data_IF_218032042023
#
_entry.id   IF_218032042023
#
_cell.length_a   1.000
_cell.length_b   1.000
_cell.length_c   1.000
_cell.angle_alpha   90.00
_cell.angle_beta   90.00
_cell.angle_gamma   90.00
#
_symmetry.space_group_name_H-M   'P 1'
#
loop_
_entity.id
_entity.type
_entity.pdbx_description
1 polymer ?
#
# COMPACT_ATOMS: atom_id res chain seq x y z
N UNK A 1 -16.20 -1.26 10.97
CA UNK A 1 -16.65 -3.06 10.35
C UNK A 1 -15.91 -3.88 11.90
N UNK A 2 -14.74 -3.22 12.21
CA UNK A 2 -14.32 -4.25 13.87
C UNK A 2 -15.55 -4.38 14.95
N UNK A 3 -16.51 -3.10 15.30
CA UNK A 3 -16.69 -2.63 16.38
C UNK A 3 -18.46 -3.63 15.91
N UNK A 4 -18.48 -3.83 14.74
CA UNK A 4 -19.46 -4.71 13.92
C UNK A 4 -19.54 -6.38 13.63
N UNK A 5 -18.07 -6.89 14.35
CA UNK A 5 -18.07 -8.23 13.99
C UNK A 5 -18.72 -8.80 15.60
N UNK A 6 -19.05 -9.75 15.49
CA UNK A 6 -19.97 -9.84 17.05
C UNK A 6 -18.16 -11.45 16.81
N UNK A 7 -18.53 -12.20 16.13
CA UNK A 7 -17.30 -13.06 16.61
C UNK A 7 -15.46 -13.18 16.82
N UNK A 8 -15.18 -12.78 17.68
CA UNK A 8 -13.25 -12.20 18.15
C UNK A 8 -12.71 -13.81 17.18
N UNK A 9 -12.96 -14.44 16.49
CA UNK A 9 -12.19 -15.57 16.16
C UNK A 9 -11.70 -14.66 14.47
N UNK A 10 -12.86 -14.09 14.18
CA UNK A 10 -13.01 -13.36 12.71
C UNK A 10 -11.51 -13.04 12.61
N UNK A 11 -11.25 -12.58 11.53
CA UNK A 11 -9.72 -12.00 11.04
C UNK A 11 -10.18 -10.91 10.11
N UNK A 12 -9.65 -9.83 10.41
CA UNK A 12 -9.74 -8.12 9.41
C UNK A 12 -8.47 -8.26 8.49
N UNK A 13 -8.68 -7.97 7.20
CA UNK A 13 -7.19 -7.89 6.54
C UNK A 13 -7.96 -6.51 6.07
N UNK A 14 -6.80 -5.51 6.34
CA UNK A 14 -7.39 -3.83 5.44
C UNK A 14 -6.55 -4.08 4.33
N UNK A 15 -7.37 -4.08 2.99
CA UNK A 15 -6.87 -3.96 2.27
C UNK A 15 -6.88 -2.35 0.94
N UNK A 16 -5.81 -2.13 0.65
CA UNK A 16 -5.71 -1.34 0.18
C UNK A 16 -5.36 0.46 0.99
N UNK A 17 -4.11 1.06 0.07
CA UNK A 17 -4.65 2.58 0.82
C UNK A 17 -3.71 2.71 1.74
N UNK A 18 -2.13 1.75 1.90
CA UNK A 18 -1.03 1.39 2.44
C UNK A 18 0.26 1.99 1.41
N UNK A 19 0.56 3.38 1.74
CA UNK A 19 1.52 3.99 1.06
C UNK A 19 2.62 4.45 1.80
N UNK A 20 2.87 4.44 3.08
CA UNK A 20 3.51 4.76 3.99
C UNK A 20 3.33 3.94 5.03
N UNK A 21 4.73 3.89 6.13
CA UNK A 21 4.52 2.95 7.15
C UNK A 21 3.73 3.22 8.34
N UNK A 22 3.51 4.36 8.64
CA UNK A 22 2.43 4.90 9.16
C UNK A 22 1.04 4.43 9.05
N UNK A 23 0.95 4.11 7.62
CA UNK A 23 -0.79 3.65 7.01
C UNK A 23 -1.13 2.55 8.11
N UNK A 24 0.44 1.53 7.82
CA UNK A 24 -0.07 0.33 8.66
C UNK A 24 -0.24 0.41 10.29
N UNK A 25 -0.10 1.48 10.71
CA UNK A 25 -0.25 1.55 12.54
C UNK A 25 -1.16 1.96 11.93
N UNK A 26 -1.71 3.11 11.97
CA UNK A 26 -3.18 3.50 11.37
C UNK A 26 -3.85 2.14 11.70
N UNK A 27 -4.21 1.31 10.17
CA UNK A 27 -4.95 0.34 10.06
C UNK A 27 -4.48 -0.27 11.00
N UNK A 28 -3.82 -1.01 12.01
CA UNK A 28 -3.77 -2.17 13.18
C UNK A 28 -4.55 -1.26 14.14
N UNK A 29 -4.14 0.20 14.10
CA UNK A 29 -4.95 0.89 15.28
C UNK A 29 -6.60 0.98 14.81
N UNK A 30 -6.76 0.67 14.11
CA UNK A 30 -7.90 0.94 13.38
C UNK A 30 -8.72 -0.59 13.43
N UNK A 31 -7.89 -1.25 14.18
CA UNK A 31 -8.54 -2.89 14.68
C UNK A 31 -8.14 -4.12 13.04
N UNK A 32 -7.27 -3.60 12.27
CA UNK A 32 -6.93 -4.50 11.00
C UNK A 32 -5.90 -5.86 12.07
N UNK A 33 -6.13 -6.86 11.84
CA UNK A 33 -5.02 -7.97 12.16
C UNK A 33 -3.78 -8.23 10.91
N UNK A 34 -4.09 -8.27 9.92
CA UNK A 34 -3.26 -7.68 8.88
C UNK A 34 -3.35 -7.18 7.86
N UNK A 35 -2.70 -6.70 7.07
CA UNK A 35 -2.44 -5.78 5.72
C UNK A 35 -2.32 -6.01 4.78
N UNK A 36 -3.32 -6.08 3.26
CA UNK A 36 -2.84 -6.31 2.07
C UNK A 36 -2.05 -4.71 1.60
N UNK A 37 -0.56 -4.99 0.83
CA UNK A 37 -0.11 -3.96 0.00
C UNK A 37 0.73 -4.74 -1.56
N UNK A 38 -0.48 -3.89 -2.20
CA UNK A 38 -0.13 -4.09 -3.75
C UNK A 38 0.93 -2.87 -4.33
N UNK A 39 0.48 -2.17 -4.21
CA UNK A 39 1.46 -1.37 -5.57
C UNK A 39 2.82 -1.05 -4.33
N UNK A 40 3.04 -0.66 -3.39
CA UNK A 40 4.81 -0.65 -2.39
C UNK A 40 5.33 -1.92 -2.87
N UNK A 41 4.79 -3.03 -3.16
CA UNK A 41 5.80 -4.65 -3.48
C UNK A 41 5.92 -4.44 -5.07
N UNK A 42 5.11 -3.77 -5.93
CA UNK A 42 4.94 -4.31 -7.08
C UNK A 42 6.58 -3.98 -8.01
N UNK A 43 7.34 -2.57 -7.31
CA UNK A 43 8.37 -2.28 -8.36
C UNK A 43 9.60 -3.62 -7.69
N UNK A 44 9.22 -4.28 -6.90
CA UNK A 44 10.30 -5.03 -6.21
C UNK A 44 11.00 -6.43 -6.86
N UNK A 45 11.98 -7.35 -6.57
CA UNK A 45 12.66 -8.40 -7.61
C UNK A 45 11.86 -9.32 -7.60
N UNK A 46 11.23 -9.61 -6.33
CA UNK A 46 10.22 -11.13 -6.07
C UNK A 46 8.40 -10.97 -6.96
N UNK A 47 8.28 -9.60 -7.34
CA UNK A 47 6.67 -9.17 -7.71
C UNK A 47 7.60 -9.97 -9.01
N UNK A 48 5.99 -10.62 -10.02
CA UNK A 48 6.03 -10.84 -11.04
C UNK A 48 6.36 -9.09 -12.17
N UNK A 49 6.77 -9.87 -13.11
CA UNK A 49 6.81 -8.41 -14.32
C UNK A 49 8.04 -8.27 -15.04
N UNK A 50 8.39 -7.62 -16.06
CA UNK A 50 9.66 -7.35 -16.12
C UNK A 50 10.17 -5.99 -16.03
N UNK A 51 11.99 -6.10 -15.77
CA UNK A 51 12.07 -5.01 -16.04
C UNK A 51 12.40 -4.52 -17.21
N UNK A 52 12.21 -3.04 -17.24
CA UNK A 52 12.69 -2.32 -18.31
C UNK A 52 12.98 -0.78 -17.65
N UNK A 53 14.06 -0.44 -19.11
CA UNK A 53 14.51 0.58 -18.32
C UNK A 53 13.72 1.51 -19.53
N UNK A 54 13.50 3.10 -18.60
CA UNK A 54 12.89 4.46 -19.17
C UNK A 54 13.50 5.79 -18.92
N UNK A 55 14.18 6.37 -20.07
CA UNK A 55 14.32 7.34 -19.29
C UNK A 55 15.70 7.22 -18.44
N UNK A 56 17.04 6.57 -18.47
CA UNK A 56 17.96 6.02 -17.64
C UNK A 56 17.33 5.60 -16.35
N UNK A 57 16.02 5.52 -16.32
CA UNK A 57 15.50 4.67 -14.75
C UNK A 57 15.11 3.32 -14.62
N UNK A 58 15.04 2.64 -13.68
CA UNK A 58 14.13 1.21 -13.90
C UNK A 58 13.13 1.22 -13.44
N UNK A 59 11.91 0.23 -14.05
CA UNK A 59 11.15 0.23 -13.84
C UNK A 59 10.68 -1.15 -13.84
N UNK A 60 9.49 -2.08 -13.40
CA UNK A 60 9.18 -3.12 -13.64
C UNK A 60 7.13 -3.33 -13.80
N UNK A 61 7.42 -3.45 -15.03
CA UNK A 61 5.94 -3.80 -15.16
C UNK A 61 4.61 -4.13 -14.15
N UNK A 62 3.83 -3.25 -14.10
CA UNK A 62 2.81 -3.74 -13.05
C UNK A 62 1.13 -3.74 -13.94
N UNK A 63 0.84 -5.12 -13.09
CA UNK A 63 -0.84 -4.93 -13.61
C UNK A 63 -1.38 -5.36 -12.56
N UNK A 64 -2.61 -4.76 -12.05
CA UNK A 64 -3.80 -4.48 -11.01
C UNK A 64 -4.49 -6.07 -11.77
N UNK A 65 -5.35 -6.84 -10.85
CA UNK A 65 -5.84 -7.92 -11.14
C UNK A 65 -7.36 -8.17 -11.79
N UNK A 66 -7.45 -6.70 -11.77
CA UNK A 66 -8.58 -6.10 -12.21
C UNK A 66 -8.62 -5.52 -13.56
N UNK A 67 -7.25 -5.48 -14.23
CA UNK A 67 -7.02 -5.13 -15.59
C UNK A 67 -7.74 -5.72 -16.44
N UNK A 68 -7.76 -5.38 -18.11
CA UNK A 68 -8.43 -6.00 -19.43
C UNK A 68 -7.11 -7.08 -20.08
N UNK A 69 -5.58 -6.78 -19.24
CA UNK A 69 -4.72 -8.09 -19.44
C UNK A 69 -4.94 -8.85 -18.27
N UNK A 70 -5.23 -8.54 -16.87
CA UNK A 70 -5.01 -9.79 -16.19
C UNK A 70 -6.92 -10.50 -16.28
N UNK A 71 -7.50 -10.28 -16.67
CA UNK A 71 -8.99 -10.67 -17.00
C UNK A 71 -8.69 -11.62 -18.17
N UNK A 72 -8.14 -11.03 -18.90
CA UNK A 72 -7.56 -12.03 -20.44
C UNK A 72 -7.11 -13.40 -19.97
N UNK A 73 -6.57 -13.16 -19.05
CA UNK A 73 -5.60 -13.92 -18.65
C UNK A 73 -6.14 -15.05 -17.00
N UNK A 74 -7.59 -14.94 -17.26
CA UNK A 74 -8.37 -15.83 -16.13
C UNK A 74 -8.97 -15.15 -14.77
N UNK A 75 -8.22 -14.24 -14.51
CA UNK A 75 -8.85 -13.18 -13.08
C UNK A 75 -10.25 -12.73 -13.28
N UNK A 76 -10.99 -13.15 -14.03
CA UNK A 76 -12.19 -12.12 -14.71
C UNK A 76 -13.24 -12.16 -13.58
N UNK A 77 -13.17 -13.45 -13.32
CA UNK A 77 -14.40 -14.67 -12.65
C UNK A 77 -14.15 -13.95 -10.99
N UNK A 78 -13.05 -13.45 -10.74
CA UNK A 78 -12.84 -12.66 -9.48
C UNK A 78 -13.67 -11.28 -9.49
N UNK A 79 -14.45 -11.03 -10.44
CA UNK A 79 -15.19 -9.75 -10.77
C UNK A 79 -16.10 -9.66 -11.10
N UNK A 80 -17.02 -11.04 -11.09
CA UNK A 80 -17.89 -11.86 -11.43
C UNK A 80 -18.08 -11.44 -12.78
N UNK A 81 -17.00 -11.56 -13.93
CA UNK A 81 -17.03 -10.69 -15.50
C UNK A 81 -16.91 -12.84 -15.87
N UNK A 82 -17.55 -12.94 -16.94
CA UNK A 82 -17.42 -14.03 -17.64
C UNK A 82 -16.29 -13.97 -18.61
N UNK A 83 -15.42 -14.95 -18.73
CA UNK A 83 -14.37 -14.71 -19.73
C UNK A 83 -14.59 -14.65 -20.87
N UNK A 84 -14.43 -13.49 -21.41
CA UNK A 84 -14.70 -12.79 -22.77
C UNK A 84 -14.01 -13.47 -24.26
N UNK A 85 -14.12 -13.66 -25.59
CA UNK A 85 -12.97 -13.82 -26.65
C UNK A 85 -12.90 -12.38 -26.93
N UNK A 86 -13.47 -11.10 -26.44
CA UNK A 86 -13.14 -9.67 -27.16
C UNK A 86 -12.91 -8.85 -25.40
N UNK A 87 -11.41 -8.43 -25.28
CA UNK A 87 -11.54 -8.10 -24.33
C UNK A 87 -12.03 -6.38 -24.30
N UNK A 88 -12.90 -5.50 -25.10
CA UNK A 88 -13.60 -4.89 -25.19
C UNK A 88 -15.01 -4.77 -24.29
N UNK A 89 -14.98 -6.04 -24.32
CA UNK A 89 -16.12 -6.57 -23.32
C UNK A 89 -15.62 -6.33 -22.00
N UNK A 90 -14.70 -6.23 -21.22
CA UNK A 90 -14.69 -6.42 -20.08
C UNK A 90 -15.06 -4.90 -19.11
N UNK A 91 -15.15 -5.02 -18.37
CA UNK A 91 -14.93 -3.53 -17.22
C UNK A 91 -13.79 -3.72 -16.61
N UNK A 92 -12.75 -2.34 -16.68
CA UNK A 92 -11.79 -2.91 -15.93
C UNK A 92 -11.82 -1.98 -14.71
N UNK A 93 -11.69 -3.15 -13.85
CA UNK A 93 -11.57 -2.24 -12.31
C UNK A 93 -10.07 -1.85 -11.92
N UNK A 94 -9.53 -2.28 -12.53
CA UNK A 94 -7.59 -2.36 -11.82
C UNK A 94 -6.91 -1.53 -13.55
N UNK A 95 -5.18 -1.09 -13.06
CA UNK A 95 -4.99 -0.55 -14.22
C UNK A 95 -3.45 -1.28 -14.26
N UNK A 96 -2.86 -1.35 -15.78
CA UNK A 96 -1.41 -1.75 -16.13
C UNK A 96 -0.67 -0.66 -16.11
N UNK A 97 0.79 -0.26 -15.62
CA UNK A 97 1.17 0.46 -15.74
C UNK A 97 2.96 0.00 -15.23
N UNK A 98 3.72 1.19 -15.66
CA UNK A 98 4.79 0.65 -14.67
C UNK A 98 5.21 1.15 -12.99
N UNK A 99 6.01 0.18 -12.30
CA UNK A 99 6.43 0.54 -11.08
C UNK A 99 7.59 0.87 -11.20
N UNK A 100 8.39 1.96 -10.33
CA UNK A 100 9.67 2.58 -10.14
C UNK A 100 10.74 1.00 -9.82
N UNK A 101 11.32 0.21 -9.78
CA UNK A 101 12.05 -0.57 -9.51
C UNK A 101 13.20 -0.15 -7.78
N UNK A 102 12.56 -1.16 -7.41
CA UNK A 102 13.13 -1.39 -5.71
C UNK A 102 13.97 -2.07 -5.01
N UNK A 103 13.77 -2.72 -6.34
CA UNK A 103 15.12 -4.20 -5.14
C UNK A 103 14.65 -4.65 -4.60
N UNK A 104 14.95 -5.78 -4.26
CA UNK A 104 14.53 -6.96 -3.18
C UNK A 104 13.49 -6.08 -2.22
N UNK A 105 12.53 -7.10 -1.43
CA UNK A 105 10.99 -6.99 -1.37
C UNK A 105 11.49 -6.28 0.49
N UNK A 106 12.69 -7.36 1.18
CA UNK A 106 13.40 -6.74 2.27
C UNK A 106 13.25 -5.91 2.67
N UNK A 107 13.90 -4.65 1.71
CA UNK A 107 13.95 -3.15 2.23
C UNK A 107 12.86 -2.87 1.87
N UNK A 108 11.25 -3.05 1.48
CA UNK A 108 10.37 -2.04 1.57
C UNK A 108 9.29 -2.90 3.07
N UNK A 109 9.94 -3.65 3.39
CA UNK A 109 9.38 -4.90 4.34
C UNK A 109 10.64 -4.24 5.95
N UNK A 110 11.56 -3.98 5.61
CA UNK A 110 12.65 -3.33 6.95
C UNK A 110 11.78 -1.57 7.42
N UNK A 111 11.43 -1.12 6.07
CA UNK A 111 11.61 0.47 6.68
C UNK A 111 9.69 0.21 6.80
N UNK A 112 8.83 -0.62 6.45
CA UNK A 112 7.29 -0.77 6.78
C UNK A 112 7.76 -0.78 8.44
N UNK A 113 8.37 -2.18 8.64
CA UNK A 113 8.41 -2.53 10.18
C UNK A 113 9.29 -1.04 11.08
N UNK A 114 10.05 -0.73 10.54
CA UNK A 114 10.91 0.38 11.05
C UNK A 114 10.01 1.70 11.58
N UNK A 115 8.54 1.98 10.68
CA UNK A 115 8.34 2.75 11.06
C UNK A 115 7.07 2.47 11.95
N UNK A 116 6.55 0.82 11.86
CA UNK A 116 5.49 0.80 12.76
C UNK A 116 5.81 1.24 13.65
N UNK A 117 7.25 0.13 14.12
CA UNK A 117 8.09 0.03 15.66
C UNK A 117 8.29 1.85 15.99
N UNK A 118 8.32 2.35 15.47
CA UNK A 118 8.32 3.93 15.96
C UNK A 118 6.72 4.57 16.47
N UNK A 119 6.08 3.87 15.74
CA UNK A 119 4.55 4.64 16.06
C UNK A 119 4.16 3.59 16.98
N UNK A 120 4.78 2.36 17.22
CA UNK A 120 5.28 1.93 18.73
C UNK A 120 5.42 2.30 19.55
N UNK A 121 6.47 3.18 19.52
CA UNK A 121 7.45 3.76 20.52
C UNK A 121 6.70 4.91 21.01
N UNK A 122 5.74 5.84 19.87
CA UNK A 122 5.16 7.16 20.53
C UNK A 122 3.99 6.44 21.55
N UNK A 123 3.96 5.41 21.20
CA UNK A 123 1.91 5.31 21.50
C UNK A 123 2.81 4.27 22.73
N UNK A 124 3.59 4.09 23.48
CA UNK A 124 3.82 3.11 24.56
C UNK A 124 3.64 1.92 24.08
N UNK A 125 3.44 1.25 23.08
CA UNK A 125 2.87 0.12 22.95
C UNK A 125 3.79 -0.91 22.90
N UNK A 126 4.03 -1.88 23.43
CA UNK A 126 4.92 -3.44 23.42
C UNK A 126 4.68 -4.12 22.72
N UNK A 127 3.55 -4.53 22.33
CA UNK A 127 3.11 -5.03 21.43
C UNK A 127 1.66 -4.66 20.70
N UNK A 128 1.58 -5.23 19.48
CA UNK A 128 1.16 -4.52 18.47
C UNK A 128 -1.07 -4.76 18.78
N UNK A 129 -0.70 -5.72 19.34
CA UNK A 129 -2.45 -6.11 20.01
C UNK A 129 -2.62 -4.52 20.50
N UNK A 130 -2.18 -3.84 21.07
CA UNK A 130 -2.25 -3.28 22.08
C UNK A 130 -2.36 -1.73 21.50
N UNK A 131 -2.02 -1.42 19.89
CA UNK A 131 -2.63 -0.45 18.70
C UNK A 131 -4.01 -0.30 18.85
N UNK A 132 -4.83 -1.24 19.46
CA UNK A 132 -6.48 -1.21 19.47
C UNK A 132 -6.91 -0.86 20.27
N UNK A 133 -6.27 -0.33 21.11
CA UNK A 133 -7.19 0.38 22.52
C UNK A 133 -6.33 1.91 22.98
N UNK A 134 -4.88 1.60 22.75
CA UNK A 134 -4.24 2.86 23.14
C UNK A 134 -4.29 4.58 22.49
N UNK A 135 -4.23 4.50 20.81
CA UNK A 135 -4.47 5.70 20.11
C UNK A 135 -5.45 6.31 19.97
N UNK A 136 -5.75 7.84 19.94
CA UNK A 136 -6.90 8.23 19.43
C UNK A 136 -6.90 8.71 17.66
N UNK A 137 -7.84 8.77 17.26
CA UNK A 137 -7.37 9.53 16.48
C UNK A 137 -8.08 10.93 16.10
N UNK A 138 -7.14 11.42 15.27
CA UNK A 138 -7.65 12.97 15.54
C UNK A 138 -8.06 13.27 13.72
N UNK A 139 -9.16 14.09 13.67
CA UNK A 139 -9.01 14.61 11.69
C UNK A 139 -8.34 15.82 11.86
N UNK A 140 -7.53 15.69 10.97
CA UNK A 140 -7.03 16.65 10.94
C UNK A 140 -7.42 17.82 9.46
N UNK A 141 -7.07 19.03 9.79
CA UNK A 141 -7.14 19.64 7.96
C UNK A 141 -6.31 19.21 6.98
N UNK A 142 -6.30 20.12 5.78
CA UNK A 142 -5.58 19.96 4.66
C UNK A 142 -4.06 20.70 5.29
N UNK A 143 -4.14 22.37 5.55
CA UNK A 143 -3.56 23.35 5.93
C UNK A 143 -2.96 22.22 7.15
N UNK A 144 -3.28 21.57 8.43
CA UNK A 144 -2.36 20.88 9.29
C UNK A 144 -1.63 19.99 8.76
N UNK A 145 -2.27 19.28 7.76
CA UNK A 145 -1.46 18.22 7.08
C UNK A 145 -0.09 18.40 6.41
N UNK A 146 -0.29 19.91 5.32
CA UNK A 146 1.17 20.38 4.86
C UNK A 146 1.63 20.92 5.71
N UNK A 147 1.46 21.58 7.20
CA UNK A 147 2.30 21.97 8.34
C UNK A 147 2.98 20.73 8.51
N UNK A 148 2.67 19.80 8.66
CA UNK A 148 3.30 18.31 9.31
C UNK A 148 4.09 17.86 8.31
N UNK A 149 4.52 18.25 7.12
CA UNK A 149 5.17 17.94 6.01
C UNK A 149 7.12 18.28 6.47
N UNK A 150 8.21 18.33 5.93
CA UNK A 150 8.98 19.20 5.58
C UNK A 150 9.03 20.53 5.08
N UNK A 151 9.36 21.19 5.38
CA UNK A 151 9.71 22.34 4.83
C UNK A 151 10.54 23.37 5.73
N UNK A 152 10.86 24.66 4.54
CA UNK A 152 12.10 25.15 5.04
C UNK A 152 13.41 24.52 4.69
N UNK A 153 13.42 23.51 4.32
CA UNK A 153 15.07 22.61 4.19
C UNK A 153 15.05 22.58 2.59
N UNK A 154 16.26 21.65 2.47
CA UNK A 154 16.47 21.30 1.76
C UNK A 154 16.66 20.00 1.77
N UNK A 155 16.20 18.82 1.30
CA UNK A 155 16.42 17.39 1.33
C UNK A 155 17.76 16.96 0.35
N UNK A 156 18.61 16.43 1.06
CA UNK A 156 19.86 15.81 1.21
C UNK A 156 19.28 14.37 -0.04
N UNK A 157 18.25 13.81 1.02
CA UNK A 157 18.17 12.62 0.29
C UNK A 157 16.48 12.54 0.42
N UNK A 158 15.50 11.94 -0.65
CA UNK A 158 14.35 11.71 -0.54
C UNK A 158 13.88 10.64 0.05
N UNK A 159 13.03 10.41 0.69
CA UNK A 159 12.58 9.25 0.90
C UNK A 159 11.48 8.86 0.05
N UNK A 160 11.26 7.20 -0.27
CA UNK A 160 10.33 7.24 -1.62
C UNK A 160 8.85 7.96 -1.68
N UNK A 161 8.83 8.65 -0.60
CA UNK A 161 7.49 9.28 0.12
C UNK A 161 7.60 10.73 -0.71
N UNK A 162 8.90 11.53 -0.72
CA UNK A 162 9.20 12.80 -1.13
C UNK A 162 8.68 12.89 -2.77
N UNK A 163 9.17 12.03 -3.39
CA UNK A 163 9.33 11.78 -4.39
C UNK A 163 7.96 11.79 -5.63
N UNK A 164 7.04 11.13 -4.59
CA UNK A 164 5.51 10.78 -5.39
C UNK A 164 4.78 12.36 -5.63
N UNK A 165 5.54 13.28 -4.58
CA UNK A 165 4.52 14.61 -4.45
C UNK A 165 4.99 15.64 -5.38
N UNK A 166 6.37 16.19 -6.03
CA UNK A 166 7.00 16.72 -7.05
C UNK A 166 6.57 15.99 -8.58
N UNK A 167 5.52 15.48 -8.93
CA UNK A 167 4.82 15.38 -9.91
C UNK A 167 3.70 15.42 -10.31
#
# INVERSE_FOLDING_TARGET
VRNGIKNKNVKIISDGGIKYSGDLAKAFAAGADAVMIGSLFAGTDETPGKLIKKNGKLFKSFRGMGSVGAMNKGSADRYFQKKQKDSSKYVPEGVEGLAKYKGKVDKVIFKLVGGLRSSMGYLGSKQIKYLRYKPQFVKITKAGFYESMVHNVCLLYTSDAADDMAS
#
